data_IF_807787259917
#
_entry.id   IF_807787259917
#
_cell.length_a   1.000
_cell.length_b   1.000
_cell.length_c   1.000
_cell.angle_alpha   90.00
_cell.angle_beta   90.00
_cell.angle_gamma   90.00
#
_symmetry.space_group_name_H-M   'P 1'
#
loop_
_entity.id
_entity.type
_entity.pdbx_description
1 polymer ?
#
# COMPACT_ATOMS: atom_id res chain seq x y z
N UNK A 1 50.82 1.44 11.14
CA UNK A 1 51.66 2.23 12.08
C UNK A 1 51.14 2.50 13.28
N UNK A 2 51.80 2.45 14.69
CA UNK A 2 51.57 2.47 15.85
C UNK A 2 50.45 1.36 16.55
N UNK A 3 51.40 0.45 17.13
CA UNK A 3 52.35 -0.36 18.52
C UNK A 3 51.15 -0.10 19.73
N UNK A 4 50.68 -0.63 20.69
CA UNK A 4 51.54 -1.90 21.04
C UNK A 4 51.28 -2.74 22.40
N UNK A 5 52.01 -4.19 22.52
CA UNK A 5 52.09 -4.74 23.80
C UNK A 5 50.62 -5.18 24.58
N UNK A 6 49.92 -6.08 24.42
CA UNK A 6 49.45 -7.06 25.60
C UNK A 6 50.31 -7.66 26.27
N UNK A 7 50.51 -7.44 27.56
CA UNK A 7 51.22 -8.44 28.71
C UNK A 7 50.56 -8.28 30.31
N UNK A 8 50.62 -9.38 30.77
CA UNK A 8 49.94 -9.56 32.08
C UNK A 8 49.34 -8.36 33.17
N UNK A 9 48.37 -9.52 33.75
CA UNK A 9 48.40 -9.44 35.10
C UNK A 9 47.68 -10.46 36.11
N UNK A 10 48.87 -11.25 36.79
CA UNK A 10 48.33 -12.58 37.86
C UNK A 10 47.53 -11.80 39.24
N UNK A 11 47.30 -12.78 39.50
CA UNK A 11 46.45 -11.89 40.93
C UNK A 11 47.83 -12.49 42.11
N UNK A 12 47.86 -10.91 42.81
CA UNK A 12 48.58 -11.01 44.36
C UNK A 12 47.57 -11.52 45.16
N UNK A 13 48.09 -12.49 45.68
CA UNK A 13 47.90 -12.37 47.47
C UNK A 13 48.93 -11.60 48.08
N UNK A 14 48.43 -10.66 49.07
CA UNK A 14 49.11 -10.10 49.94
C UNK A 14 49.06 -10.89 51.37
N UNK A 15 49.55 -11.45 51.96
CA UNK A 15 50.45 -11.57 53.32
C UNK A 15 50.24 -10.43 54.23
N UNK A 16 50.37 -10.91 55.63
CA UNK A 16 50.66 -10.18 56.85
C UNK A 16 50.42 -10.71 58.22
N UNK A 17 51.74 -11.62 58.18
CA UNK A 17 52.58 -11.75 59.16
C UNK A 17 52.31 -10.93 60.80
N UNK A 18 52.29 -11.92 61.62
CA UNK A 18 53.11 -11.18 62.85
C UNK A 18 53.22 -12.72 63.93
N UNK A 19 54.59 -12.24 64.01
CA UNK A 19 55.34 -13.62 65.61
C UNK A 19 55.03 -12.92 66.59
N UNK A 20 55.13 -13.89 67.79
CA UNK A 20 55.88 -13.93 68.88
C UNK A 20 56.10 -15.21 69.86
N UNK A 21 56.99 -15.27 70.04
CA UNK A 21 57.58 -16.52 70.84
C UNK A 21 58.23 -15.85 72.23
N UNK A 22 58.10 -16.47 73.53
CA UNK A 22 58.22 -16.44 74.77
C UNK A 22 58.16 -17.54 75.21
N UNK A 23 58.94 -18.81 76.13
CA UNK A 23 60.15 -18.70 76.66
C UNK A 23 59.38 -18.40 78.53
N UNK A 24 59.30 -19.79 79.19
CA UNK A 24 60.49 -20.00 80.22
C UNK A 24 59.64 -21.50 81.11
N UNK A 25 60.67 -22.49 80.74
CA UNK A 25 61.72 -22.74 82.33
C UNK A 25 61.03 -22.67 83.46
N UNK A 26 61.56 -23.86 84.53
CA UNK A 26 61.85 -24.08 85.75
C UNK A 26 61.65 -25.20 86.13
N UNK A 27 63.20 -26.23 86.21
CA UNK A 27 63.84 -26.89 87.39
C UNK A 27 63.60 -27.95 87.56
N UNK A 28 63.80 -29.29 87.31
CA UNK A 28 63.97 -30.98 88.15
C UNK A 28 64.37 -30.55 89.68
N UNK A 29 63.94 -31.76 90.16
CA UNK A 29 65.08 -32.30 91.26
C UNK A 29 64.79 -33.65 91.37
N UNK A 30 65.95 -34.55 91.58
CA UNK A 30 65.04 -35.71 92.41
C UNK A 30 65.38 -36.09 93.53
N UNK A 31 65.18 -37.42 93.98
CA UNK A 31 65.51 -38.12 94.76
C UNK A 31 64.73 -38.97 95.63
N UNK A 32 65.13 -40.49 95.22
CA UNK A 32 65.38 -41.66 97.00
C UNK A 32 63.93 -41.70 97.40
N UNK A 33 63.94 -43.34 97.50
CA UNK A 33 62.94 -44.05 97.98
C UNK A 33 63.09 -43.77 99.83
N UNK A 34 62.23 -43.56 100.76
CA UNK A 34 62.45 -44.02 102.19
C UNK A 34 60.72 -44.28 102.91
N UNK A 35 60.35 -45.86 103.20
CA UNK A 35 59.30 -46.10 104.13
C UNK A 35 58.61 -44.89 105.05
N UNK A 36 57.14 -44.93 105.05
CA UNK A 36 57.00 -44.34 106.25
C UNK A 36 55.42 -44.42 106.09
N UNK A 37 54.60 -45.64 106.95
CA UNK A 37 53.16 -45.68 107.50
C UNK A 37 53.03 -44.34 107.55
N UNK A 38 51.04 -44.20 107.19
CA UNK A 38 50.04 -43.24 107.18
C UNK A 38 49.03 -44.30 106.93
N UNK A 39 48.38 -44.81 107.38
CA UNK A 39 47.26 -45.53 107.29
C UNK A 39 45.84 -44.19 106.97
N UNK A 40 45.59 -43.36 106.10
CA UNK A 40 44.34 -42.69 106.13
C UNK A 40 43.42 -42.89 105.44
N UNK A 41 42.68 -43.77 105.73
CA UNK A 41 41.00 -44.06 105.29
C UNK A 41 40.72 -42.85 103.52
N UNK A 42 41.17 -43.88 102.62
CA UNK A 42 40.45 -43.64 101.33
C UNK A 42 38.83 -43.90 101.35
N UNK A 43 37.97 -42.62 100.88
CA UNK A 43 36.52 -42.90 101.25
C UNK A 43 36.36 -44.41 99.84
N UNK A 44 35.26 -44.47 99.79
CA UNK A 44 34.96 -46.11 99.15
C UNK A 44 34.83 -44.91 97.65
N UNK A 45 35.08 -45.62 96.38
CA UNK A 45 35.40 -44.90 95.52
C UNK A 45 34.08 -44.32 94.92
N UNK A 46 32.72 -45.50 95.38
CA UNK A 46 31.26 -45.43 94.95
C UNK A 46 30.79 -43.49 95.57
N UNK A 47 30.89 -43.05 96.71
CA UNK A 47 31.19 -42.03 97.60
C UNK A 47 32.23 -40.47 96.69
N UNK A 48 33.07 -40.85 95.99
CA UNK A 48 33.84 -40.03 95.47
C UNK A 48 32.79 -39.43 93.87
N UNK A 49 32.44 -40.54 93.22
CA UNK A 49 31.72 -40.46 92.04
C UNK A 49 30.58 -40.52 92.03
N UNK A 50 29.76 -40.24 92.90
CA UNK A 50 28.36 -39.68 93.61
C UNK A 50 28.94 -38.06 93.63
N UNK A 51 29.71 -37.51 94.71
CA UNK A 51 29.74 -36.74 94.68
C UNK A 51 30.63 -35.56 93.50
N UNK A 52 31.07 -36.03 92.69
CA UNK A 52 31.54 -35.92 91.67
C UNK A 52 30.02 -35.87 89.95
N UNK A 53 29.37 -36.50 90.24
CA UNK A 53 28.42 -36.72 89.53
C UNK A 53 27.01 -35.29 90.06
N UNK A 54 27.23 -35.13 91.55
CA UNK A 54 26.51 -34.03 91.62
C UNK A 54 26.98 -32.90 91.64
N UNK A 55 28.57 -32.55 92.02
CA UNK A 55 28.76 -31.33 91.41
C UNK A 55 28.96 -31.22 89.86
N UNK A 56 28.86 -31.98 88.95
CA UNK A 56 28.85 -31.68 87.59
C UNK A 56 26.91 -31.65 87.06
N UNK A 57 25.93 -31.68 87.41
CA UNK A 57 25.16 -31.35 87.35
C UNK A 57 24.84 -30.13 87.73
N UNK A 58 25.33 -29.97 89.16
CA UNK A 58 25.14 -28.53 89.48
C UNK A 58 25.93 -27.23 88.74
N UNK A 59 26.92 -27.89 88.06
CA UNK A 59 27.57 -26.99 86.91
C UNK A 59 27.18 -26.85 85.73
N UNK A 60 26.54 -28.21 85.53
CA UNK A 60 25.34 -28.08 84.56
C UNK A 60 24.39 -26.92 84.47
N UNK A 61 23.14 -26.73 85.52
CA UNK A 61 22.44 -26.19 85.59
C UNK A 61 23.01 -24.52 85.87
N UNK A 62 24.11 -24.44 86.51
CA UNK A 62 24.70 -22.90 86.84
C UNK A 62 24.69 -22.34 85.09
N UNK A 63 25.21 -23.25 84.17
CA UNK A 63 25.64 -22.57 83.14
C UNK A 63 24.65 -23.05 82.07
N UNK A 64 23.68 -23.83 82.16
CA UNK A 64 22.10 -23.65 81.86
C UNK A 64 21.51 -22.33 81.69
N UNK A 65 21.61 -22.17 83.47
CA UNK A 65 21.00 -20.72 83.57
C UNK A 65 21.53 -19.40 83.15
N UNK A 66 22.82 -19.50 82.92
CA UNK A 66 23.83 -18.52 82.37
C UNK A 66 23.47 -18.72 81.00
N UNK A 67 23.08 -19.31 80.07
CA UNK A 67 23.44 -19.67 78.90
C UNK A 67 21.60 -19.03 78.19
N UNK A 68 20.65 -19.30 79.38
CA UNK A 68 19.19 -18.78 79.04
C UNK A 68 18.91 -17.36 79.49
N UNK A 69 19.56 -17.34 80.47
CA UNK A 69 19.67 -15.41 80.66
C UNK A 69 20.49 -14.76 79.40
N UNK A 70 21.41 -14.76 78.55
CA UNK A 70 22.09 -14.10 77.60
C UNK A 70 21.66 -14.56 76.67
N UNK A 71 20.48 -15.75 76.29
CA UNK A 71 19.71 -16.30 75.37
C UNK A 71 20.14 -15.82 73.78
N UNK A 72 21.83 -16.02 73.67
CA UNK A 72 22.30 -15.91 72.45
C UNK A 72 22.72 -17.30 71.56
N UNK A 73 22.85 -17.17 70.56
CA UNK A 73 23.29 -18.77 69.78
C UNK A 73 24.33 -19.07 70.47
N UNK A 74 25.63 -18.22 70.68
CA UNK A 74 27.05 -18.11 71.09
C UNK A 74 26.63 -18.57 72.50
N UNK A 75 26.11 -18.41 73.11
CA UNK A 75 25.88 -18.53 75.04
C UNK A 75 24.86 -20.36 74.72
N UNK A 76 24.47 -20.70 74.25
CA UNK A 76 24.00 -22.39 73.96
C UNK A 76 25.08 -22.83 73.18
N UNK A 77 25.56 -22.43 72.31
CA UNK A 77 26.56 -22.89 71.56
C UNK A 77 27.87 -23.56 72.88
N UNK A 78 28.10 -22.43 73.34
CA UNK A 78 29.44 -22.67 74.71
C UNK A 78 28.95 -23.74 75.52
N UNK A 79 27.75 -23.82 75.92
CA UNK A 79 27.40 -24.74 76.48
C UNK A 79 27.19 -26.28 76.22
N UNK A 80 26.71 -25.99 75.00
CA UNK A 80 26.66 -27.69 74.52
C UNK A 80 28.29 -28.03 74.06
N UNK A 81 29.12 -27.19 73.97
CA UNK A 81 30.65 -27.41 74.07
C UNK A 81 31.04 -27.64 75.35
N UNK A 82 30.70 -27.56 76.44
CA UNK A 82 30.95 -27.75 77.73
C UNK A 82 30.27 -29.01 78.94
N UNK A 83 29.42 -28.82 77.88
CA UNK A 83 28.15 -29.75 78.67
C UNK A 83 27.61 -30.88 77.66
N UNK A 84 28.01 -31.59 76.42
CA UNK A 84 27.71 -32.10 75.41
C UNK A 84 26.96 -33.68 76.19
N UNK A 85 26.47 -33.73 77.06
CA UNK A 85 25.77 -34.98 77.75
C UNK A 85 25.12 -34.41 78.92
N UNK A 86 24.99 -33.21 78.85
CA UNK A 86 24.14 -32.68 79.77
C UNK A 86 22.59 -32.97 79.43
N UNK A 87 22.00 -32.47 80.71
CA UNK A 87 20.68 -32.44 80.61
C UNK A 87 19.79 -31.64 79.69
N UNK A 88 20.34 -30.16 79.45
CA UNK A 88 19.78 -29.59 78.34
C UNK A 88 20.13 -29.63 77.36
N UNK A 89 20.90 -30.29 76.77
CA UNK A 89 21.50 -30.48 75.29
C UNK A 89 20.50 -30.71 74.00
N UNK A 90 19.01 -31.03 74.40
CA UNK A 90 18.21 -30.73 73.44
C UNK A 90 17.66 -29.81 73.59
N UNK A 91 17.27 -28.90 74.41
CA UNK A 91 16.82 -27.41 74.82
C UNK A 91 17.96 -26.46 74.02
N UNK A 92 18.68 -26.38 74.48
CA UNK A 92 20.17 -25.62 73.97
C UNK A 92 20.01 -25.89 72.48
N UNK A 93 19.97 -27.13 71.29
CA UNK A 93 19.95 -27.20 70.79
C UNK A 93 18.81 -26.49 69.87
N UNK A 94 17.16 -26.76 70.19
CA UNK A 94 16.13 -26.02 70.09
C UNK A 94 16.18 -24.89 70.34
N UNK A 95 17.05 -23.86 70.89
CA UNK A 95 17.03 -22.56 71.09
C UNK A 95 17.86 -21.96 70.37
N UNK A 96 19.10 -22.48 69.64
CA UNK A 96 20.09 -22.39 68.58
C UNK A 96 18.79 -22.13 67.46
N UNK A 97 18.18 -23.59 67.18
CA UNK A 97 17.43 -23.26 65.78
C UNK A 97 16.48 -22.71 65.47
N UNK A 98 15.46 -21.93 66.61
CA UNK A 98 14.66 -21.31 67.00
C UNK A 98 14.94 -19.55 66.34
N UNK A 99 16.42 -19.40 67.64
CA UNK A 99 17.15 -18.11 67.26
C UNK A 99 18.03 -17.67 65.56
N UNK A 100 18.38 -18.78 65.06
CA UNK A 100 18.73 -18.88 63.90
C UNK A 100 17.91 -18.68 63.19
N UNK A 101 16.44 -19.01 62.96
CA UNK A 101 15.37 -19.40 62.19
C UNK A 101 14.82 -17.74 62.63
N UNK A 102 14.57 -17.02 63.66
CA UNK A 102 14.23 -15.43 64.36
C UNK A 102 15.34 -15.13 62.82
N UNK A 103 16.79 -14.91 63.26
CA UNK A 103 17.00 -14.59 62.46
C UNK A 103 17.22 -14.00 61.37
N UNK A 104 16.92 -15.53 60.54
CA UNK A 104 16.51 -15.31 59.05
C UNK A 104 15.21 -14.59 58.45
N UNK A 105 14.16 -14.58 59.49
CA UNK A 105 12.99 -14.23 59.26
C UNK A 105 12.99 -13.08 58.86
N UNK A 106 13.98 -12.15 60.28
CA UNK A 106 14.04 -10.76 60.39
C UNK A 106 14.84 -10.25 59.08
N UNK A 107 16.14 -10.59 58.78
CA UNK A 107 17.20 -10.81 57.84
C UNK A 107 16.07 -10.49 56.37
N UNK A 108 15.24 -11.53 55.84
CA UNK A 108 13.77 -11.57 54.91
C UNK A 108 13.20 -10.58 54.95
N UNK A 109 12.32 -9.84 56.07
CA UNK A 109 11.66 -8.88 56.12
C UNK A 109 12.56 -7.62 56.05
N UNK A 110 13.92 -7.37 56.49
CA UNK A 110 14.71 -6.44 56.00
C UNK A 110 15.32 -6.40 54.43
N UNK A 111 15.13 -7.21 54.62
CA UNK A 111 15.38 -7.17 52.31
C UNK A 111 14.53 -7.11 51.46
N UNK A 112 13.01 -7.59 52.03
CA UNK A 112 12.46 -7.40 51.44
C UNK A 112 12.07 -5.56 51.85
N UNK A 113 12.19 -5.05 52.87
CA UNK A 113 11.66 -3.66 52.70
C UNK A 113 12.57 -3.28 52.07
N UNK A 114 13.96 -3.47 51.92
CA UNK A 114 15.03 -2.45 51.43
C UNK A 114 14.76 -2.47 49.78
N UNK A 115 13.81 -3.54 49.58
CA UNK A 115 13.77 -4.27 47.83
C UNK A 115 12.10 -3.01 47.52
N UNK A 116 11.00 -3.24 48.39
CA UNK A 116 9.82 -2.41 48.34
C UNK A 116 10.69 -1.03 48.37
N UNK A 117 11.75 -0.61 48.74
CA UNK A 117 12.02 1.11 48.97
C UNK A 117 12.71 1.45 47.59
N UNK A 118 13.47 0.53 46.93
CA UNK A 118 14.22 0.31 46.17
C UNK A 118 13.04 -0.10 44.35
N UNK A 119 12.17 -0.24 44.34
CA UNK A 119 11.18 -0.39 43.58
C UNK A 119 11.79 -0.61 42.53
N UNK A 120 12.70 -1.07 42.37
CA UNK A 120 13.17 -1.46 40.20
C UNK A 120 13.36 -3.32 40.78
N UNK A 121 12.88 -3.72 39.67
CA UNK A 121 13.15 -5.06 39.18
C UNK A 121 14.38 -5.90 39.39
N UNK A 122 15.68 -5.20 39.29
CA UNK A 122 17.13 -5.95 39.97
C UNK A 122 17.14 -5.92 41.30
N UNK A 123 16.37 -4.96 42.06
CA UNK A 123 16.09 -4.80 43.68
C UNK A 123 15.54 -6.31 44.13
N UNK A 124 14.02 -6.39 43.42
CA UNK A 124 13.36 -7.61 43.59
C UNK A 124 14.24 -9.11 43.19
N UNK A 125 15.17 -9.02 42.10
CA UNK A 125 15.79 -10.10 41.85
C UNK A 125 16.65 -10.28 42.83
N UNK A 126 17.15 -9.34 43.16
CA UNK A 126 18.33 -9.72 44.64
C UNK A 126 18.05 -9.92 45.61
N UNK A 127 16.72 -9.79 46.01
CA UNK A 127 15.72 -10.23 47.12
C UNK A 127 15.49 -11.91 46.60
N UNK A 128 15.36 -11.96 45.66
CA UNK A 128 14.50 -13.28 45.50
C UNK A 128 15.95 -13.96 45.18
N UNK A 129 17.23 -13.97 45.00
CA UNK A 129 18.69 -14.65 44.62
C UNK A 129 18.82 -14.78 46.27
N UNK A 130 18.64 -13.96 47.14
CA UNK A 130 19.51 -14.14 48.56
C UNK A 130 18.54 -14.93 49.52
N UNK A 131 17.20 -14.51 49.09
CA UNK A 131 16.26 -15.00 49.74
C UNK A 131 15.49 -16.36 48.85
N UNK A 132 15.61 -17.33 48.27
CA UNK A 132 14.95 -17.57 47.12
C UNK A 132 13.26 -18.94 47.81
N UNK A 133 13.76 -18.89 49.62
CA UNK A 133 12.45 -19.29 50.36
C UNK A 133 12.08 -18.34 51.46
N UNK A 134 12.10 -17.38 51.22
CA UNK A 134 11.54 -16.28 52.24
C UNK A 134 9.86 -15.97 51.61
N UNK A 135 9.39 -15.51 52.56
CA UNK A 135 7.93 -15.47 52.35
C UNK A 135 7.14 -14.34 51.26
N UNK A 136 8.08 -13.50 50.97
CA UNK A 136 7.72 -12.67 49.68
C UNK A 136 8.52 -12.99 48.19
N UNK A 137 8.81 -13.99 48.10
CA UNK A 137 9.41 -14.77 46.73
C UNK A 137 8.76 -14.47 45.97
N UNK A 138 7.42 -14.74 46.03
CA UNK A 138 5.81 -14.86 45.06
C UNK A 138 5.70 -13.51 44.53
N UNK A 139 5.67 -12.92 45.63
CA UNK A 139 5.28 -11.28 45.38
C UNK A 139 6.43 -10.45 44.66
N UNK A 140 7.84 -10.82 45.41
CA UNK A 140 8.66 -10.48 44.32
C UNK A 140 8.97 -10.98 42.88
N UNK A 141 8.38 -12.09 42.55
CA UNK A 141 8.08 -12.74 41.28
C UNK A 141 7.33 -11.67 40.78
N UNK A 142 6.29 -11.17 41.01
CA UNK A 142 5.15 -10.70 40.28
C UNK A 142 5.86 -9.86 39.85
N UNK A 143 6.55 -8.62 40.57
CA UNK A 143 6.98 -7.31 40.89
C UNK A 143 7.73 -7.42 39.92
N UNK A 144 8.64 -7.95 39.77
CA UNK A 144 9.91 -8.15 38.48
C UNK A 144 9.25 -8.12 37.03
N UNK A 145 8.28 -9.40 36.91
CA UNK A 145 7.45 -9.07 35.54
C UNK A 145 6.82 -7.84 35.30
N UNK A 146 5.78 -7.69 36.26
CA UNK A 146 5.35 -6.11 36.07
C UNK A 146 6.31 -5.07 35.78
N UNK A 147 7.29 -4.52 36.41
CA UNK A 147 8.66 -3.88 36.17
C UNK A 147 8.97 -3.59 34.76
N UNK A 148 9.97 -5.20 34.60
CA UNK A 148 10.39 -5.64 33.59
C UNK A 148 9.13 -5.43 32.19
N UNK A 149 8.37 -5.69 32.03
CA UNK A 149 7.09 -5.79 30.84
C UNK A 149 6.94 -3.49 30.87
N UNK A 150 7.09 -2.61 31.96
CA UNK A 150 6.85 -1.32 31.73
C UNK A 150 8.78 -0.96 31.41
N UNK A 151 9.49 -1.38 31.84
CA UNK A 151 11.13 -0.95 31.26
C UNK A 151 10.92 -1.55 29.54
N UNK A 152 10.75 -2.79 29.52
CA UNK A 152 10.47 -3.05 28.08
C UNK A 152 9.07 -2.25 27.15
N UNK A 153 8.42 -1.94 27.49
CA UNK A 153 6.92 -1.00 26.88
C UNK A 153 7.99 0.25 26.71
N UNK A 154 8.53 1.08 27.33
CA UNK A 154 9.17 2.05 27.74
C UNK A 154 9.82 2.53 26.52
N UNK A 155 11.06 1.25 26.53
CA UNK A 155 12.16 1.12 25.90
C UNK A 155 11.75 0.68 24.17
N UNK A 156 10.90 0.15 24.00
CA UNK A 156 10.43 -0.06 22.63
C UNK A 156 9.78 1.15 22.22
N UNK A 157 9.09 1.67 22.68
CA UNK A 157 8.51 2.98 22.62
C UNK A 157 9.54 4.32 21.73
N UNK A 158 10.30 4.18 23.02
CA UNK A 158 11.44 5.42 22.90
C UNK A 158 12.07 5.10 21.55
N UNK A 159 12.49 3.39 21.17
CA UNK A 159 12.42 3.39 19.97
C UNK A 159 12.17 3.36 18.97
N UNK A 160 10.61 2.94 18.99
CA UNK A 160 9.90 3.72 17.82
C UNK A 160 9.42 5.34 17.79
N UNK A 161 9.57 5.94 18.54
CA UNK A 161 9.97 7.45 18.61
C UNK A 161 11.01 7.94 17.82
N UNK A 162 12.16 7.26 18.13
CA UNK A 162 13.13 7.91 17.06
C UNK A 162 13.84 7.22 15.84
N UNK A 163 12.84 6.37 15.89
CA UNK A 163 12.79 5.59 14.22
C UNK A 163 12.23 6.58 13.83
N UNK A 164 10.42 6.91 14.17
CA UNK A 164 9.61 8.31 13.52
C UNK A 164 9.21 7.41 12.24
N UNK A 165 9.04 5.97 12.24
CA UNK A 165 8.10 5.48 10.55
C UNK A 165 7.03 4.82 11.19
N UNK A 166 6.31 4.55 10.12
CA UNK A 166 5.37 3.43 10.30
C UNK A 166 5.86 2.06 10.77
N UNK A 167 6.49 1.94 9.93
CA UNK A 167 6.89 0.26 10.59
C UNK A 167 7.56 0.27 11.97
N UNK A 168 7.82 1.14 12.50
CA UNK A 168 8.50 0.94 13.78
C UNK A 168 7.55 1.06 14.73
N UNK A 169 6.55 2.10 14.72
CA UNK A 169 5.01 1.96 15.53
C UNK A 169 3.88 1.24 15.22
N UNK A 170 4.04 0.38 13.88
CA UNK A 170 3.24 -1.36 13.99
C UNK A 170 4.06 -2.08 14.94
N UNK A 171 5.48 -1.87 14.32
CA UNK A 171 6.06 -2.96 15.47
C UNK A 171 5.95 -2.70 16.98
N UNK A 172 5.90 -1.77 17.45
CA UNK A 172 5.52 -1.20 19.02
C UNK A 172 3.92 -1.97 19.27
N UNK A 173 3.34 -1.98 18.03
CA UNK A 173 1.66 -1.96 18.62
C UNK A 173 1.27 -3.13 18.51
N UNK A 174 2.27 -4.07 17.64
CA UNK A 174 2.28 -5.29 17.62
C UNK A 174 2.83 -6.13 19.19
N UNK A 175 3.87 -5.94 19.30
CA UNK A 175 4.19 -6.22 20.54
C UNK A 175 3.72 -6.10 21.46
N UNK A 176 2.71 -4.35 21.87
CA UNK A 176 2.81 -4.15 22.86
C UNK A 176 1.01 -4.10 23.00
N UNK A 177 0.70 -4.39 22.46
CA UNK A 177 -0.78 -4.35 22.00
C UNK A 177 -1.85 -3.46 23.42
N UNK A 178 -1.21 -3.68 24.48
CA UNK A 178 -2.16 -3.05 25.20
C UNK A 178 -1.02 -1.89 26.53
N UNK A 179 0.17 -1.64 25.94
CA UNK A 179 1.41 -0.76 26.53
C UNK A 179 0.46 0.56 26.67
N UNK A 180 1.09 0.98 26.96
CA UNK A 180 0.73 2.87 27.95
C UNK A 180 1.03 3.60 26.52
N UNK A 181 1.36 3.43 25.19
CA UNK A 181 1.71 4.55 24.40
C UNK A 181 1.59 3.61 22.86
N UNK A 182 -0.07 2.87 22.99
CA UNK A 182 -0.47 2.27 22.01
C UNK A 182 -2.11 3.24 21.64
N UNK A 183 -2.24 4.14 22.02
CA UNK A 183 -2.93 5.34 21.36
C UNK A 183 -2.00 6.34 20.78
N UNK A 184 -0.75 6.61 21.34
CA UNK A 184 -0.31 7.42 20.50
C UNK A 184 0.09 6.92 19.43
N UNK A 185 0.61 5.68 19.34
CA UNK A 185 1.80 5.37 18.24
C UNK A 185 0.49 4.97 17.12
N UNK A 186 -0.65 4.88 17.34
CA UNK A 186 -1.63 4.50 16.60
C UNK A 186 -2.18 5.52 15.95
N UNK A 187 -2.05 7.03 16.66
CA UNK A 187 -2.30 8.40 16.13
C UNK A 187 -0.81 8.60 15.27
N UNK A 188 0.17 8.50 15.87
CA UNK A 188 0.82 8.94 14.88
C UNK A 188 1.29 8.25 13.46
N UNK A 189 0.52 6.74 13.69
CA UNK A 189 0.97 6.19 12.52
C UNK A 189 -0.45 6.66 11.50
N UNK A 190 -1.35 6.67 12.10
CA UNK A 190 -2.57 7.39 10.97
C UNK A 190 -2.14 9.06 10.34
N UNK A 191 -1.34 9.47 11.51
CA UNK A 191 -0.47 10.92 10.57
C UNK A 191 0.52 10.91 9.23
N UNK A 192 1.57 9.79 9.61
CA UNK A 192 2.05 8.84 8.68
C UNK A 192 1.51 8.89 7.36
N UNK A 193 0.74 8.01 7.52
CA UNK A 193 -0.05 7.58 6.48
C UNK A 193 -0.61 8.57 5.83
N UNK A 194 -1.78 9.31 6.64
CA UNK A 194 -1.94 11.04 6.01
C UNK A 194 -1.14 10.98 4.95
N UNK A 195 0.12 11.60 5.74
CA UNK A 195 0.94 12.75 4.92
C UNK A 195 1.15 11.77 4.00
N UNK A 196 2.09 10.34 3.79
CA UNK A 196 2.15 9.96 3.03
C UNK A 196 0.71 9.85 1.73
N UNK A 197 -0.05 10.15 1.87
CA UNK A 197 -1.37 9.75 1.20
C UNK A 197 -1.35 11.27 0.14
N UNK A 198 -1.17 12.32 0.85
CA UNK A 198 -1.27 14.01 0.35
C UNK A 198 0.30 13.64 -0.36
N UNK A 199 1.20 12.95 -0.12
CA UNK A 199 2.40 13.04 -1.08
C UNK A 199 2.25 12.71 -2.18
N UNK A 200 1.49 11.42 -1.97
CA UNK A 200 1.42 10.78 -3.28
C UNK A 200 -0.02 11.35 -4.07
N UNK A 201 -0.86 11.77 -3.53
CA UNK A 201 -1.49 13.23 -4.26
C UNK A 201 -1.38 13.70 -5.11
N UNK A 202 -0.47 15.16 -4.01
CA UNK A 202 0.24 16.09 -4.97
C UNK A 202 1.42 15.16 -6.30
N UNK A 203 2.24 14.34 -6.05
CA UNK A 203 2.96 14.00 -6.99
C UNK A 203 1.94 13.21 -8.42
N UNK A 204 1.31 12.49 -7.76
CA UNK A 204 0.20 11.84 -9.29
C UNK A 204 -0.56 13.34 -10.19
N UNK A 205 -1.02 14.12 -9.76
CA UNK A 205 -1.20 15.60 -9.64
C UNK A 205 -0.32 16.47 -10.70
N UNK A 206 0.81 16.49 -10.16
CA UNK A 206 2.31 16.82 -11.05
C UNK A 206 2.45 16.22 -11.70
N UNK A 207 2.12 15.12 -12.06
CA UNK A 207 2.73 14.00 -13.00
C UNK A 207 1.35 13.91 -14.23
N UNK A 208 -0.19 14.67 -13.55
CA UNK A 208 -0.81 14.34 -14.73
C UNK A 208 -0.56 15.76 -15.07
N UNK A 209 -0.72 16.66 -14.41
CA UNK A 209 -0.41 18.32 -15.06
C UNK A 209 0.90 18.21 -15.90
N UNK A 210 2.23 17.86 -15.75
CA UNK A 210 3.21 17.29 -17.05
C UNK A 210 2.68 16.79 -18.09
N UNK A 211 2.29 15.63 -18.17
CA UNK A 211 1.88 14.76 -19.15
C UNK A 211 0.33 16.03 -20.12
N UNK A 212 -0.63 16.42 -19.69
CA UNK A 212 -1.31 17.24 -19.72
C UNK A 212 -2.39 17.09 -20.75
N UNK A 213 -2.99 15.67 -20.74
CA UNK A 213 -4.04 15.32 -21.69
C UNK A 213 -4.84 14.60 -20.71
N UNK A 214 -6.08 14.87 -21.57
CA UNK A 214 -7.43 13.97 -20.73
C UNK A 214 -7.31 12.83 -20.22
N UNK A 215 -6.28 11.52 -20.58
CA UNK A 215 -6.08 10.60 -20.21
C UNK A 215 -5.63 10.58 -18.87
N UNK A 216 -4.20 10.99 -18.91
CA UNK A 216 -3.62 11.66 -17.23
C UNK A 216 -4.43 11.97 -16.48
N UNK A 217 -4.87 12.87 -16.60
CA UNK A 217 -6.17 13.67 -15.76
C UNK A 217 -7.41 12.51 -15.19
N UNK A 218 -7.98 11.93 -16.36
CA UNK A 218 -8.74 11.00 -15.66
C UNK A 218 -7.83 9.57 -14.78
N UNK A 219 -7.00 9.04 -15.41
CA UNK A 219 -6.21 8.40 -14.37
C UNK A 219 -6.08 8.65 -13.04
N UNK A 220 -5.27 9.96 -12.98
CA UNK A 220 -5.22 10.80 -12.12
C UNK A 220 -6.87 10.51 -10.53
N UNK A 221 -7.79 11.08 -11.27
CA UNK A 221 -9.31 11.44 -10.73
C UNK A 221 -9.50 9.71 -10.17
N UNK A 222 -9.15 8.76 -10.95
CA UNK A 222 -9.46 7.39 -10.81
C UNK A 222 -8.35 6.30 -9.51
N UNK A 223 -7.32 7.00 -9.66
CA UNK A 223 -6.17 7.06 -8.62
C UNK A 223 -6.91 7.41 -7.30
N UNK A 224 -7.19 8.89 -7.37
CA UNK A 224 -7.49 9.91 -5.62
C UNK A 224 -8.75 10.43 -5.86
N UNK A 225 -9.90 9.56 -5.85
CA UNK A 225 -11.25 9.96 -6.53
C UNK A 225 -12.33 11.07 -5.60
N UNK A 226 -11.28 11.10 -4.29
CA UNK A 226 -11.63 11.79 -3.02
C UNK A 226 -10.23 12.96 -3.00
N UNK A 227 -9.52 13.16 -4.17
CA UNK A 227 -7.84 13.76 -3.54
C UNK A 227 -8.28 15.11 -3.99
N UNK A 228 -7.33 16.22 -3.63
CA UNK A 228 -7.68 17.79 -3.50
C UNK A 228 -7.75 18.40 -4.82
N UNK A 229 -7.15 17.25 -6.02
CA UNK A 229 -7.12 18.24 -7.38
C UNK A 229 -8.14 17.63 -7.84
N UNK A 230 -9.33 16.93 -7.67
CA UNK A 230 -10.53 16.05 -8.70
C UNK A 230 -11.11 17.51 -9.38
N UNK A 231 -11.57 18.36 -8.52
CA UNK A 231 -12.25 19.70 -9.38
C UNK A 231 -11.50 19.84 -10.38
N UNK A 232 -10.33 20.10 -10.04
CA UNK A 232 -9.84 20.81 -11.24
C UNK A 232 -9.22 20.38 -12.36
N UNK A 233 -9.01 19.08 -12.04
CA UNK A 233 -8.24 17.49 -13.06
C UNK A 233 -9.91 17.39 -13.88
N UNK A 234 -10.94 17.92 -13.57
CA UNK A 234 -11.75 17.71 -14.44
C UNK A 234 -12.51 19.24 -15.04
N UNK A 235 -12.06 20.33 -14.15
CA UNK A 235 -11.94 21.46 -15.37
C UNK A 235 -11.09 21.31 -16.49
N UNK A 236 -10.07 20.78 -16.46
CA UNK A 236 -8.72 20.64 -17.18
C UNK A 236 -9.26 19.59 -17.98
N UNK A 237 -9.56 18.51 -17.78
CA UNK A 237 -10.40 17.91 -18.75
C UNK A 237 -11.16 18.41 -19.93
N UNK A 238 -12.91 19.09 -19.04
CA UNK A 238 -13.43 19.73 -20.17
C UNK A 238 -13.01 20.69 -21.03
N UNK A 239 -11.83 22.31 -20.20
CA UNK A 239 -11.00 22.41 -21.24
C UNK A 239 -10.46 22.07 -22.55
N UNK A 240 -9.76 20.60 -22.05
CA UNK A 240 -9.16 19.95 -23.54
C UNK A 240 -10.05 19.36 -24.02
N UNK A 241 -11.26 19.06 -23.61
CA UNK A 241 -11.96 18.22 -24.56
C UNK A 241 -12.75 19.75 -25.81
N UNK A 242 -13.04 20.88 -24.98
CA UNK A 242 -13.68 21.88 -25.78
C UNK A 242 -12.16 22.44 -26.60
N UNK A 243 -10.96 22.32 -26.32
CA UNK A 243 -10.49 22.69 -27.54
C UNK A 243 -10.12 21.56 -28.54
N UNK A 244 -10.51 20.32 -28.43
CA UNK A 244 -10.45 19.08 -29.26
C UNK A 244 -11.61 19.44 -30.26
N UNK A 245 -13.01 19.54 -29.83
CA UNK A 245 -14.11 19.93 -30.32
C UNK A 245 -13.96 21.09 -31.45
N UNK A 246 -13.58 22.36 -30.49
CA UNK A 246 -13.26 23.28 -32.00
C UNK A 246 -11.88 23.21 -33.19
N UNK A 247 -10.91 22.23 -32.62
CA UNK A 247 -10.00 21.84 -33.66
C UNK A 247 -10.88 20.92 -34.90
N UNK A 248 -11.63 20.43 -34.20
CA UNK A 248 -12.70 19.62 -35.32
C UNK A 248 -13.53 20.26 -35.57
N UNK A 249 -13.89 21.28 -35.16
CA UNK A 249 -14.65 21.95 -36.16
C UNK A 249 -14.08 23.59 -37.32
N UNK A 250 -13.15 23.69 -36.64
CA UNK A 250 -12.31 24.56 -37.67
C UNK A 250 -11.64 23.26 -38.93
N UNK A 251 -11.27 22.12 -38.72
CA UNK A 251 -10.52 21.13 -39.52
C UNK A 251 -11.72 20.78 -40.64
N UNK A 252 -13.16 20.88 -40.35
CA UNK A 252 -14.30 20.43 -41.04
C UNK A 252 -14.92 21.83 -41.88
N UNK A 253 -14.65 22.76 -41.28
CA UNK A 253 -14.80 24.42 -41.96
C UNK A 253 -13.86 24.20 -43.30
N UNK A 254 -12.11 23.83 -42.64
CA UNK A 254 -11.73 24.11 -43.91
C UNK A 254 -11.57 23.17 -44.70
N UNK A 255 -12.22 21.76 -44.71
CA UNK A 255 -12.57 20.89 -45.55
C UNK A 255 -13.97 20.80 -46.48
N UNK A 256 -14.73 21.61 -45.80
CA UNK A 256 -15.36 22.48 -46.55
C UNK A 256 -15.67 23.59 -47.60
N UNK A 257 -14.65 24.45 -47.07
CA UNK A 257 -14.29 25.19 -47.81
C UNK A 257 -13.03 25.23 -49.09
N UNK A 258 -12.34 23.92 -48.62
CA UNK A 258 -11.45 23.38 -50.14
C UNK A 258 -12.45 22.82 -50.87
N UNK A 259 -12.99 22.08 -50.28
CA UNK A 259 -14.03 21.09 -51.73
C UNK A 259 -14.85 22.42 -51.93
N UNK A 260 -15.98 23.64 -51.51
CA UNK A 260 -16.22 24.68 -52.22
C UNK A 260 -17.73 24.26 -52.86
N UNK A 261 -17.91 23.10 -52.20
CA UNK A 261 -19.89 22.40 -52.76
C UNK A 261 -20.34 22.63 -52.05
N UNK A 262 -21.66 23.00 -52.67
CA UNK A 262 -22.80 22.95 -50.96
C UNK A 262 -23.09 22.44 -50.44
N UNK A 263 -22.99 20.72 -50.89
CA UNK A 263 -23.09 19.63 -50.09
C UNK A 263 -22.03 19.41 -48.92
N UNK A 264 -20.71 20.16 -49.22
CA UNK A 264 -19.70 19.94 -48.33
C UNK A 264 -19.87 21.06 -47.22
N UNK A 265 -20.91 22.07 -47.65
CA UNK A 265 -21.42 22.98 -46.50
C UNK A 265 -22.66 22.45 -45.69
N UNK A 266 -23.03 21.26 -46.33
CA UNK A 266 -24.22 21.18 -45.59
C UNK A 266 -23.97 20.02 -44.96
N UNK A 267 -22.70 19.37 -44.92
CA UNK A 267 -22.59 17.65 -44.34
C UNK A 267 -21.81 18.67 -42.87
N UNK A 268 -21.21 19.83 -43.07
CA UNK A 268 -20.54 20.38 -41.74
C UNK A 268 -21.49 21.23 -41.31
N UNK A 269 -22.97 21.64 -41.61
CA UNK A 269 -23.66 22.21 -40.68
C UNK A 269 -24.56 21.12 -39.92
N UNK A 270 -24.53 19.77 -41.15
CA UNK A 270 -25.23 18.76 -40.04
C UNK A 270 -24.25 18.12 -39.06
N UNK A 271 -22.87 18.15 -38.86
CA UNK A 271 -22.29 17.59 -37.64
C UNK A 271 -21.51 18.54 -36.75
N UNK A 272 -21.78 19.70 -37.32
CA UNK A 272 -21.32 20.94 -36.17
C UNK A 272 -22.76 21.91 -36.17
N UNK A 273 -23.69 21.72 -35.69
CA UNK A 273 -24.99 22.28 -35.32
C UNK A 273 -25.00 23.39 -34.87
N UNK A 274 -24.23 23.89 -34.06
CA UNK A 274 -24.11 24.80 -32.92
C UNK A 274 -22.69 25.34 -33.27
N UNK A 275 -21.73 25.23 -34.30
CA UNK A 275 -20.59 25.23 -34.27
C UNK A 275 -19.93 26.82 -34.75
N UNK A 276 -18.63 27.38 -34.98
CA UNK A 276 -18.42 28.73 -34.97
C UNK A 276 -18.77 29.06 -36.41
N UNK A 277 -18.77 28.01 -37.61
CA UNK A 277 -18.91 28.62 -39.17
C UNK A 277 -20.40 28.12 -39.57
N UNK A 278 -21.26 27.94 -38.48
CA UNK A 278 -22.53 27.12 -39.22
C UNK A 278 -23.40 28.47 -40.09
N UNK A 279 -23.96 29.57 -39.64
CA UNK A 279 -24.01 30.11 -40.20
C UNK A 279 -23.82 30.66 -41.63
N UNK A 280 -22.50 31.22 -41.51
CA UNK A 280 -21.93 31.29 -42.85
C UNK A 280 -21.59 30.35 -44.00
N UNK A 281 -21.25 29.00 -43.25
CA UNK A 281 -21.93 27.52 -44.24
C UNK A 281 -22.78 27.60 -44.88
N UNK A 282 -24.07 27.88 -43.65
CA UNK A 282 -25.34 28.02 -44.88
C UNK A 282 -25.91 29.06 -45.85
N UNK A 283 -25.05 30.24 -45.49
CA UNK A 283 -25.32 31.15 -46.44
C UNK A 283 -24.76 30.62 -47.65
N UNK A 284 -23.21 30.31 -47.53
CA UNK A 284 -22.41 29.48 -48.55
C UNK A 284 -22.96 28.36 -49.42
N UNK A 285 -23.76 27.65 -48.68
CA UNK A 285 -24.46 26.21 -49.08
C UNK A 285 -26.18 27.08 -50.38
N UNK A 286 -26.61 28.03 -49.61
CA UNK A 286 -27.81 28.65 -50.39
C UNK A 286 -27.02 29.30 -51.78
N UNK A 287 -25.82 30.19 -51.27
CA UNK A 287 -25.30 30.64 -52.37
C UNK A 287 -24.66 29.85 -53.72
N UNK A 288 -24.61 28.49 -53.43
CA UNK A 288 -23.93 27.95 -54.48
C UNK A 288 -25.55 26.83 -54.79
N UNK A 289 -26.11 26.59 -54.39
CA UNK A 289 -27.58 25.90 -54.69
C UNK A 289 -28.35 27.13 -55.57
N UNK A 290 -27.97 28.53 -55.16
CA UNK A 290 -28.94 29.19 -56.19
C UNK A 290 -28.07 29.44 -57.24
N UNK A 291 -26.87 29.50 -57.45
CA UNK A 291 -26.07 29.04 -58.89
C UNK A 291 -25.97 28.09 -59.53
N UNK A 292 -26.33 26.60 -58.59
CA UNK A 292 -25.96 25.55 -59.71
C UNK A 292 -27.93 25.57 -60.33
N UNK A 293 -28.58 26.57 -59.12
CA UNK A 293 -30.36 26.19 -60.26
C UNK A 293 -30.10 27.37 -61.60
N UNK A 294 -29.48 27.88 -61.63
CA UNK A 294 -29.69 29.29 -62.39
C UNK A 294 -29.12 28.63 -64.34
N UNK A 295 -28.13 27.85 -63.72
CA UNK A 295 -27.21 27.21 -64.51
C UNK A 295 -27.62 25.70 -64.96
N UNK A 296 -28.65 25.57 -64.72
CA UNK A 296 -29.86 24.06 -64.59
C UNK A 296 -31.09 25.00 -65.71
N UNK A 297 -30.47 24.73 -67.20
CA UNK A 297 -31.75 25.24 -67.98
C UNK A 297 -33.16 24.98 -67.36
N UNK A 298 -33.63 25.85 -67.79
CA UNK A 298 -35.45 26.04 -67.15
C UNK A 298 -36.28 25.36 -68.41
N UNK A 299 -36.75 24.50 -68.14
CA UNK A 299 -37.80 23.87 -69.19
C UNK A 299 -39.03 24.01 -68.49
N UNK A 300 -40.22 24.14 -69.75
CA UNK A 300 -41.62 24.26 -68.94
C UNK A 300 -42.13 22.82 -69.00
N UNK A 301 -42.00 22.41 -67.76
CA UNK A 301 -42.15 21.27 -67.12
C UNK A 301 -43.54 21.01 -67.25
N UNK A 302 -44.72 21.70 -66.73
CA UNK A 302 -45.78 21.36 -67.21
C UNK A 302 -46.34 21.17 -68.24
N UNK A 303 -45.74 21.74 -68.92
CA UNK A 303 -46.48 21.74 -70.58
C UNK A 303 -45.69 20.54 -70.90
N UNK A 304 -44.80 19.80 -70.70
CA UNK A 304 -43.92 18.85 -71.09
C UNK A 304 -44.91 17.50 -70.06
N UNK A 305 -44.94 17.80 -68.79
CA UNK A 305 -45.58 16.63 -68.31
C UNK A 305 -47.63 16.41 -69.15
N UNK A 306 -48.10 17.72 -69.04
CA UNK A 306 -49.50 17.67 -69.52
C UNK A 306 -49.09 16.94 -70.81
N UNK A 307 -48.30 17.21 -72.06
CA UNK A 307 -48.13 16.81 -73.23
C UNK A 307 -48.02 15.23 -73.24
N UNK A 308 -47.20 14.42 -72.11
CA UNK A 308 -46.66 13.32 -71.85
C UNK A 308 -47.83 12.56 -71.42
N UNK A 309 -48.60 13.05 -70.64
CA UNK A 309 -49.87 12.30 -69.61
C UNK A 309 -51.05 12.32 -70.77
N UNK A 310 -50.87 13.71 -71.90
CA UNK A 310 -51.76 13.21 -73.11
C UNK A 310 -51.98 12.04 -74.41
N UNK A 311 -49.86 12.37 -74.32
CA UNK A 311 -49.49 11.07 -75.26
C UNK A 311 -49.94 9.53 -74.67
N UNK A 312 -49.79 9.35 -73.40
CA UNK A 312 -50.01 7.89 -72.81
C UNK A 312 -51.52 7.73 -73.20
N UNK A 313 -52.65 8.80 -73.44
CA UNK A 313 -54.06 8.79 -73.44
C UNK A 313 -53.98 8.32 -74.50
N UNK A 314 -53.43 8.79 -75.56
CA UNK A 314 -53.56 8.59 -76.95
C UNK A 314 -53.13 7.62 -76.79
N UNK A 315 -52.42 6.42 -76.63
CA UNK A 315 -51.69 5.42 -77.27
C UNK A 315 -52.55 4.26 -76.51
N UNK A 316 -52.42 4.14 -75.16
CA UNK A 316 -52.91 2.99 -74.52
C UNK A 316 -54.30 3.54 -74.11
N UNK A 317 -55.13 4.46 -74.16
CA UNK A 317 -56.25 4.51 -73.53
C UNK A 317 -56.84 5.00 -71.98
N UNK A 318 -57.64 5.50 -71.39
CA UNK A 318 -58.04 6.07 -69.94
C UNK A 318 -57.92 7.49 -70.16
N UNK A 319 -57.75 8.01 -69.11
CA UNK A 319 -58.11 9.17 -68.90
C UNK A 319 -56.88 9.77 -67.95
N UNK A 320 -55.98 11.07 -68.43
CA UNK A 320 -55.16 11.72 -66.98
C UNK A 320 -56.13 12.26 -66.02
N UNK A 321 -55.60 12.09 -64.75
CA UNK A 321 -55.91 12.57 -64.00
C UNK A 321 -54.88 13.88 -63.15
N UNK A 322 -55.56 14.46 -62.58
CA UNK A 322 -54.86 15.67 -61.72
C UNK A 322 -53.69 14.71 -61.32
N UNK A 323 -53.89 14.04 -60.64
CA UNK A 323 -52.80 13.19 -60.03
C UNK A 323 -51.49 12.68 -60.42
N UNK A 324 -51.88 12.16 -61.83
CA UNK A 324 -50.96 11.64 -62.97
C UNK A 324 -49.93 13.08 -63.42
N UNK A 325 -50.34 14.00 -63.65
CA UNK A 325 -49.51 15.22 -63.60
C UNK A 325 -48.85 15.33 -62.54
N UNK A 326 -49.43 15.92 -61.57
CA UNK A 326 -48.79 16.25 -60.34
C UNK A 326 -47.37 15.26 -60.23
N UNK A 327 -47.63 13.47 -60.28
CA UNK A 327 -46.82 12.96 -59.81
C UNK A 327 -45.53 12.87 -60.90
N UNK A 328 -45.58 13.67 -62.08
CA UNK A 328 -44.85 14.07 -62.72
C UNK A 328 -43.95 15.09 -62.73
N UNK A 329 -45.04 15.88 -62.07
CA UNK A 329 -44.14 17.33 -61.94
C UNK A 329 -43.07 17.14 -60.53
N UNK A 330 -43.77 16.38 -59.28
CA UNK A 330 -42.68 15.80 -58.55
C UNK A 330 -41.71 15.39 -58.46
N UNK A 331 -41.56 14.32 -59.83
CA UNK A 331 -40.19 13.60 -59.50
C UNK A 331 -39.43 14.50 -60.98
N UNK A 332 -39.89 15.06 -61.77
CA UNK A 332 -39.04 16.39 -62.75
C UNK A 332 -38.32 17.17 -61.65
N UNK A 333 -39.32 17.85 -60.50
CA UNK A 333 -38.65 18.52 -59.49
C UNK A 333 -37.57 18.23 -58.85
N UNK A 334 -37.60 16.69 -58.29
CA UNK A 334 -36.78 16.01 -57.71
C UNK A 334 -35.43 15.63 -58.32
N UNK A 335 -35.70 15.86 -59.55
CA UNK A 335 -34.61 15.09 -60.80
C UNK A 335 -33.66 16.56 -61.01
N UNK A 336 -34.47 17.51 -60.77
CA UNK A 336 -33.71 19.16 -61.32
C UNK A 336 -32.95 19.40 -59.90
N UNK A 337 -33.46 19.38 -58.78
CA UNK A 337 -33.04 19.20 -57.77
C UNK A 337 -32.09 18.70 -57.68
N UNK A 338 -31.39 17.14 -58.03
CA UNK A 338 -30.71 16.86 -57.94
C UNK A 338 -29.54 16.79 -58.75
N UNK A 339 -30.28 17.04 -59.77
CA UNK A 339 -28.79 17.97 -61.25
C UNK A 339 -28.54 19.26 -60.63
N UNK A 340 -29.30 19.57 -59.58
CA UNK A 340 -28.28 21.16 -59.07
C UNK A 340 -27.30 20.66 -58.21
N UNK A 341 -27.58 19.49 -57.46
CA UNK A 341 -27.02 19.08 -55.91
C UNK A 341 -25.55 18.51 -56.68
N UNK A 342 -25.48 17.42 -57.52
CA UNK A 342 -24.53 16.81 -58.23
C UNK A 342 -23.87 17.45 -59.46
N UNK A 343 -24.70 18.95 -59.71
CA UNK A 343 -23.68 19.63 -60.90
C UNK A 343 -21.77 19.91 -60.84
N UNK A 344 -21.48 19.84 -59.79
CA UNK A 344 -19.91 19.96 -59.65
C UNK A 344 -19.54 18.58 -59.76
N UNK A 345 -20.03 17.50 -59.80
CA UNK A 345 -20.14 16.60 -60.56
C UNK A 345 -19.91 15.80 -62.03
N UNK A 346 -20.37 16.66 -62.64
CA UNK A 346 -20.55 16.10 -64.16
C UNK A 346 -19.77 17.27 -65.01
N UNK A 347 -19.24 16.65 -65.92
CA UNK A 347 -17.91 17.46 -66.96
C UNK A 347 -18.92 18.73 -68.16
N UNK A 348 -18.02 19.68 -68.18
CA UNK A 348 -18.91 20.58 -69.07
C UNK A 348 -19.17 19.86 -70.46
N UNK A 349 -18.30 18.93 -70.74
CA UNK A 349 -18.94 18.33 -72.48
C UNK A 349 -20.65 17.30 -72.06
N UNK A 350 -20.56 16.84 -71.07
CA UNK A 350 -21.65 15.91 -70.42
C UNK A 350 -22.94 16.88 -70.36
N UNK A 351 -22.45 17.87 -69.72
CA UNK A 351 -23.70 19.42 -68.93
C UNK A 351 -24.26 19.51 -70.72
N UNK A 352 -23.28 19.60 -71.68
CA UNK A 352 -23.87 20.60 -73.11
C UNK A 352 -24.67 19.09 -73.70
N UNK A 353 -23.99 17.78 -74.16
CA UNK A 353 -24.72 16.90 -74.47
C UNK A 353 -25.84 16.59 -73.85
N UNK A 354 -26.01 16.50 -72.39
CA UNK A 354 -27.60 15.97 -72.02
C UNK A 354 -28.10 16.56 -72.05
N UNK A 355 -28.18 18.06 -71.27
CA UNK A 355 -29.11 19.01 -70.83
C UNK A 355 -29.64 19.58 -72.20
N UNK A 356 -30.42 19.26 -73.36
CA UNK A 356 -30.41 19.52 -74.59
C UNK A 356 -32.38 20.29 -74.69
N UNK A 357 -32.52 21.38 -74.35
CA UNK A 357 -33.70 22.18 -74.28
C UNK A 357 -34.30 21.73 -75.59
N UNK A 358 -33.78 21.85 -76.81
CA UNK A 358 -34.25 21.89 -78.33
C UNK A 358 -34.76 20.46 -78.61
N UNK A 359 -34.84 19.77 -77.60
CA UNK A 359 -35.69 18.46 -78.08
C UNK A 359 -37.27 18.19 -77.87
N UNK A 360 -37.59 16.96 -78.62
CA UNK A 360 -38.95 16.94 -78.06
C UNK A 360 -39.36 15.93 -76.69
N UNK A 361 -40.15 17.37 -75.91
CA UNK A 361 -40.63 16.99 -74.74
C UNK A 361 -39.25 16.74 -73.55
N UNK A 362 -38.18 17.85 -73.26
CA UNK A 362 -37.72 17.65 -72.71
C UNK A 362 -37.97 17.13 -71.35
N UNK A 363 -37.35 16.50 -70.46
CA UNK A 363 -37.22 15.99 -68.97
C UNK A 363 -36.52 16.14 -67.92
N UNK A 364 -36.29 16.34 -66.88
CA UNK A 364 -34.97 16.80 -65.95
C UNK A 364 -34.84 14.96 -65.57
N UNK A 365 -35.46 14.06 -65.42
CA UNK A 365 -35.57 12.59 -64.99
C UNK A 365 -34.69 12.26 -66.41
N UNK A 366 -34.48 12.13 -67.48
CA UNK A 366 -33.81 12.19 -68.61
C UNK A 366 -32.83 12.34 -68.39
N UNK A 367 -32.55 13.80 -68.69
CA UNK A 367 -31.26 14.70 -68.18
C UNK A 367 -30.65 13.98 -67.26
N UNK A 368 -30.91 14.04 -65.88
CA UNK A 368 -30.42 13.37 -64.73
C UNK A 368 -29.58 11.65 -65.03
N UNK A 369 -30.15 11.08 -65.35
CA UNK A 369 -30.36 9.74 -65.96
C UNK A 369 -28.94 9.47 -67.06
N UNK A 370 -29.01 10.48 -68.45
CA UNK A 370 -28.09 10.66 -69.42
C UNK A 370 -26.87 10.83 -68.17
N UNK A 371 -26.78 12.32 -67.43
CA UNK A 371 -25.30 12.87 -66.82
C UNK A 371 -25.20 11.80 -65.52
N UNK A 372 -25.94 10.89 -64.89
CA UNK A 372 -25.20 9.67 -64.01
C UNK A 372 -24.78 9.04 -64.81
N UNK A 373 -25.28 8.37 -66.03
CA UNK A 373 -24.50 7.66 -66.46
C UNK A 373 -23.03 7.81 -67.36
N UNK A 374 -23.12 8.72 -67.87
CA UNK A 374 -22.11 9.79 -68.43
C UNK A 374 -20.81 9.71 -67.30
N UNK A 375 -20.95 10.30 -66.40
CA UNK A 375 -20.67 10.44 -65.47
C UNK A 375 -19.99 9.04 -65.12
N UNK A 376 -20.65 8.10 -64.91
CA UNK A 376 -20.49 6.74 -64.43
C UNK A 376 -19.55 5.95 -65.31
N UNK A 377 -19.74 5.81 -66.74
CA UNK A 377 -18.80 6.03 -67.28
C UNK A 377 -17.32 6.36 -67.30
N UNK A 378 -17.33 7.62 -67.66
CA UNK A 378 -15.82 8.05 -66.82
C UNK A 378 -15.23 7.60 -66.03
N UNK A 379 -15.72 7.23 -64.94
CA UNK A 379 -15.51 6.61 -63.42
C UNK A 379 -14.89 4.96 -63.67
N UNK A 380 -15.47 4.73 -64.68
CA UNK A 380 -14.74 3.42 -65.49
C UNK A 380 -13.76 3.46 -66.45
N UNK A 381 -13.77 4.28 -67.28
CA UNK A 381 -12.78 4.48 -68.39
C UNK A 381 -11.49 5.38 -67.18
N UNK A 382 -11.49 5.80 -66.42
CA UNK A 382 -10.77 6.18 -65.46
C UNK A 382 -9.99 5.04 -64.36
N UNK A 383 -10.87 4.07 -64.24
CA UNK A 383 -10.69 2.77 -63.76
C UNK A 383 -10.12 2.13 -64.18
N UNK A 384 -9.71 2.04 -65.64
CA UNK A 384 -8.66 0.90 -66.24
C UNK A 384 -8.07 -0.30 -65.18
N UNK A 385 -8.49 -1.14 -66.22
CA UNK A 385 -7.97 -2.35 -64.85
C UNK A 385 -6.43 -2.68 -65.18
N UNK A 386 -5.81 -3.42 -64.02
CA UNK A 386 -4.53 -4.23 -64.25
C UNK A 386 -4.84 -5.50 -65.41
N UNK A 387 -5.65 -5.05 -66.42
CA UNK A 387 -5.98 -5.68 -67.45
C UNK A 387 -4.04 -5.78 -68.15
N UNK A 388 -3.02 -6.45 -67.46
CA UNK A 388 -1.83 -6.21 -68.12
C UNK A 388 -1.56 -5.82 -69.74
N UNK A 389 -0.36 -5.13 -69.98
CA UNK A 389 -0.15 -4.70 -71.23
C UNK A 389 0.64 -5.59 -71.70
N UNK A 390 -0.07 -7.31 -71.99
CA UNK A 390 0.55 -8.32 -72.56
C UNK A 390 0.08 -8.23 -73.82
N UNK A 391 1.14 -8.55 -74.94
CA UNK A 391 1.13 -8.28 -76.36
C UNK A 391 -0.52 -9.35 -76.55
N UNK A 392 -1.43 -8.93 -76.85
CA UNK A 392 -2.77 -9.39 -77.68
C UNK A 392 -2.29 -10.23 -78.98
N UNK A 393 -1.42 -10.90 -79.15
CA UNK A 393 -1.87 -11.89 -80.47
C UNK A 393 -3.22 -12.68 -80.76
N UNK A 394 -3.82 -12.60 -82.18
CA UNK A 394 -4.57 -13.23 -82.11
C UNK A 394 -4.36 -14.57 -82.37
N UNK A 395 -5.19 -16.06 -81.91
CA UNK A 395 -5.21 -16.80 -82.02
C UNK A 395 -4.25 -17.12 -83.13
N UNK A 396 -2.77 -17.54 -83.92
CA UNK A 396 -2.93 -18.32 -85.28
C UNK A 396 -2.99 -19.58 -84.61
N UNK A 397 -3.91 -20.05 -85.95
CA UNK A 397 -5.33 -20.71 -86.12
C UNK A 397 -3.24 -21.82 -86.83
N UNK A 398 -3.28 -23.21 -86.32
CA UNK A 398 -2.34 -23.87 -87.02
C UNK A 398 -2.97 -24.66 -88.58
N UNK A 399 -2.21 -24.23 -89.60
CA UNK A 399 -2.70 -24.73 -90.94
C UNK A 399 -2.57 -26.42 -90.98
N UNK A 400 -2.82 -27.26 -90.00
CA UNK A 400 -2.20 -28.61 -90.18
C UNK A 400 -3.64 -29.07 -89.52
N UNK A 401 -4.75 -29.02 -89.91
CA UNK A 401 -5.61 -29.89 -89.88
C UNK A 401 -6.88 -30.08 -90.84
N UNK A 402 -6.24 -29.99 -92.27
CA UNK A 402 -7.49 -30.69 -93.31
C UNK A 402 -6.35 -31.03 -94.30
N UNK A 403 -5.80 -31.93 -94.27
CA UNK A 403 -5.51 -32.86 -95.44
C UNK A 403 -5.75 -34.07 -95.63
N UNK A 404 -7.12 -34.85 -95.83
CA UNK A 404 -7.74 -35.73 -96.04
C UNK A 404 -9.46 -35.59 -96.76
N UNK A 405 -9.89 -35.30 -97.43
CA UNK A 405 -10.87 -34.67 -97.94
C UNK A 405 -11.34 -34.87 -99.73
N UNK A 406 -10.10 -35.08 -100.34
CA UNK A 406 -10.15 -35.47 -101.93
C UNK A 406 -8.90 -36.27 -102.36
#
# INVERSE_FOLDING_TARGET
MIDDLAQRAKPTLHTLFLQATIVAAIAATTLVSGCGQSSDSQPPAAQQQAADEQAQKQADEKAWAEAEKTGTVAAYTAYLQNFGSGAHVSEASQRIVALNEQARKDADEKAWADAEKTGTAAAYMAYIQNFGGGAHVAQARQRVTELSRKEADEKAWADAVRAGTAAAFTSYTQNFSSGAHVAEARARLAALEEHARKEADEKAWADAQRTGTTAAFTDYIQKFASGAHVAEARQRIAGLEEQARKDEDEKAWAEAQRSGTAAAFTSYVQKFGSGAHVAEARQRAAALDATGRKEVPGIDIQKTCQAAAGAMVSLMGGTTTEQDVNACLDSEQKARDQIVKDRATYSAADKRQCMRTNVYLPSYVEWLTCLEMERDVRKMDNRQPQFGAGPWSLPRVNPAINAAGR
#
